data_IF_958062665629
#
_entry.id   IF_958062665629
#
_cell.length_a   1.000
_cell.length_b   1.000
_cell.length_c   1.000
_cell.angle_alpha   90.00
_cell.angle_beta   90.00
_cell.angle_gamma   90.00
#
_symmetry.space_group_name_H-M   'P 1'
#
loop_
_entity.id
_entity.type
_entity.pdbx_description
1 polymer ?
#
# COMPACT_ATOMS: atom_id res chain seq x y z
N UNK A 1 -57.25 -7.91 38.37
CA UNK A 1 -55.72 -7.51 38.39
C UNK A 1 -54.85 -8.00 37.90
N UNK A 2 -54.95 -9.76 37.54
CA UNK A 2 -53.96 -10.68 37.35
C UNK A 2 -53.46 -10.11 35.45
N UNK A 3 -54.32 -9.42 34.63
CA UNK A 3 -53.91 -8.97 33.03
C UNK A 3 -52.86 -7.71 33.35
N UNK A 4 -53.61 -6.50 34.63
CA UNK A 4 -52.76 -5.14 34.59
C UNK A 4 -51.15 -5.45 34.74
N UNK A 5 -50.69 -6.60 35.61
CA UNK A 5 -49.48 -7.06 35.59
C UNK A 5 -48.40 -7.76 34.66
N UNK A 6 -49.40 -8.90 33.86
CA UNK A 6 -48.80 -8.63 32.54
C UNK A 6 -48.57 -7.80 31.65
N UNK A 7 -49.27 -7.13 31.27
CA UNK A 7 -48.92 -6.16 30.24
C UNK A 7 -47.75 -5.04 30.93
N UNK A 8 -48.22 -4.93 31.73
CA UNK A 8 -46.76 -4.13 32.69
C UNK A 8 -45.07 -4.71 32.15
N UNK A 9 -45.38 -5.73 32.93
CA UNK A 9 -44.15 -6.73 32.23
C UNK A 9 -43.66 -7.48 30.98
N UNK A 10 -44.94 -7.18 30.01
CA UNK A 10 -44.57 -7.39 28.71
C UNK A 10 -44.17 -6.00 28.05
N UNK A 11 -44.50 -4.99 28.47
CA UNK A 11 -43.89 -3.55 28.13
C UNK A 11 -42.46 -3.39 28.24
N UNK A 12 -42.11 -3.93 29.57
CA UNK A 12 -40.85 -3.27 30.13
C UNK A 12 -39.89 -4.65 29.70
N UNK A 13 -40.39 -5.37 29.00
CA UNK A 13 -39.57 -6.26 27.98
C UNK A 13 -38.97 -5.75 27.19
N UNK A 14 -40.35 -5.10 26.22
CA UNK A 14 -40.41 -5.39 24.50
C UNK A 14 -39.44 -3.73 24.66
N UNK A 15 -39.33 -3.10 25.97
CA UNK A 15 -38.57 -1.58 25.86
C UNK A 15 -37.38 -2.25 25.98
N UNK A 16 -36.32 -3.02 26.85
CA UNK A 16 -35.45 -3.51 26.60
C UNK A 16 -34.72 -4.62 25.29
N UNK A 17 -35.41 -5.30 25.18
CA UNK A 17 -35.09 -5.90 23.85
C UNK A 17 -35.04 -4.81 22.93
N UNK A 18 -35.99 -3.71 22.31
CA UNK A 18 -35.98 -2.59 21.59
C UNK A 18 -34.76 -1.69 21.84
N UNK A 19 -34.03 -1.54 23.31
CA UNK A 19 -32.85 -1.13 23.38
C UNK A 19 -31.65 -1.66 23.11
N UNK A 20 -31.77 -3.01 23.09
CA UNK A 20 -30.47 -4.30 22.67
C UNK A 20 -30.25 -4.28 21.10
N UNK A 21 -31.75 -4.18 20.59
CA UNK A 21 -31.81 -4.40 19.25
C UNK A 21 -30.97 -2.83 18.39
N UNK A 22 -31.47 -2.05 18.72
CA UNK A 22 -30.85 -0.59 18.32
C UNK A 22 -29.60 -0.64 18.67
N UNK A 23 -28.85 -0.94 20.20
CA UNK A 23 -27.78 -1.45 20.19
C UNK A 23 -26.58 -1.85 19.18
N UNK A 24 -27.50 -3.00 18.41
CA UNK A 24 -27.07 -4.00 17.52
C UNK A 24 -26.47 -3.66 15.97
N UNK A 25 -28.16 -2.82 15.89
CA UNK A 25 -28.11 -2.20 14.18
C UNK A 25 -27.09 -0.75 14.57
N UNK A 26 -27.07 0.12 15.42
CA UNK A 26 -25.90 0.76 15.76
C UNK A 26 -24.41 0.45 15.75
N UNK A 27 -24.25 -0.38 16.21
CA UNK A 27 -22.73 -1.62 16.20
C UNK A 27 -22.76 -1.76 14.57
N UNK A 28 -23.61 -2.54 14.07
CA UNK A 28 -23.48 -3.18 12.55
C UNK A 28 -23.31 -2.63 11.85
N UNK A 29 -23.88 -0.96 11.88
CA UNK A 29 -23.84 0.15 10.86
C UNK A 29 -22.36 0.76 11.41
N UNK A 30 -22.14 0.55 12.39
CA UNK A 30 -20.86 1.56 12.70
C UNK A 30 -19.29 0.77 11.87
N UNK A 31 -19.44 -0.64 12.01
CA UNK A 31 -18.66 -1.29 11.35
C UNK A 31 -18.71 -1.77 9.85
N UNK A 32 -19.87 -1.62 9.56
CA UNK A 32 -20.17 -1.43 8.15
C UNK A 32 -19.53 -0.09 7.46
N UNK A 33 -19.67 1.22 8.30
CA UNK A 33 -19.29 2.31 7.71
C UNK A 33 -17.63 2.56 7.82
N UNK A 34 -16.96 1.82 8.99
CA UNK A 34 -15.37 1.73 8.99
C UNK A 34 -15.01 0.71 7.83
N UNK A 35 -15.45 -0.06 7.54
CA UNK A 35 -14.96 -0.90 6.43
C UNK A 35 -15.16 -0.71 5.08
N UNK A 36 -16.21 0.37 4.67
CA UNK A 36 -16.36 1.16 3.50
C UNK A 36 -15.36 2.35 3.59
N UNK A 37 -14.97 2.64 4.59
CA UNK A 37 -14.28 4.11 4.83
C UNK A 37 -12.55 3.44 4.02
N UNK A 38 -12.37 2.02 5.03
CA UNK A 38 -11.33 1.59 4.85
C UNK A 38 -10.63 1.47 3.27
N UNK A 39 -11.95 0.83 2.45
CA UNK A 39 -11.92 0.73 1.16
C UNK A 39 -11.72 2.00 0.12
N UNK A 40 -12.54 3.27 0.64
CA UNK A 40 -12.25 4.20 -0.16
C UNK A 40 -11.27 5.06 0.21
N UNK A 41 -10.38 5.16 0.89
CA UNK A 41 -8.76 4.71 0.99
C UNK A 41 -7.99 4.50 0.74
N UNK A 42 -7.99 3.01 0.74
CA UNK A 42 -7.38 2.07 0.13
C UNK A 42 -7.58 2.14 -1.74
N UNK A 43 -8.25 2.54 -2.37
CA UNK A 43 -8.98 2.96 -3.93
C UNK A 43 -8.46 4.36 -4.11
N UNK A 44 -8.56 5.49 -2.61
CA UNK A 44 -7.65 6.79 -3.78
C UNK A 44 -6.23 6.37 -3.38
N UNK A 45 -5.62 5.66 -2.58
CA UNK A 45 -3.99 5.68 -2.55
C UNK A 45 -4.19 5.07 -4.15
N UNK A 46 -4.48 4.00 -4.11
CA UNK A 46 -4.16 3.32 -5.25
C UNK A 46 -4.43 4.17 -6.74
N UNK A 47 -5.23 4.67 -6.67
CA UNK A 47 -5.67 6.08 -7.81
C UNK A 47 -4.81 6.77 -8.11
N UNK A 48 -3.88 7.20 -7.00
CA UNK A 48 -2.74 8.21 -6.17
C UNK A 48 -1.51 7.84 -7.25
N UNK A 49 -0.96 6.35 -7.73
CA UNK A 49 -0.24 5.99 -8.22
C UNK A 49 -0.51 6.04 -9.81
N UNK A 50 -1.79 5.88 -9.84
CA UNK A 50 -1.96 6.52 -11.66
C UNK A 50 -2.16 8.58 -11.86
N UNK A 51 -2.13 8.95 -10.46
CA UNK A 51 -1.86 10.55 -10.66
C UNK A 51 -0.70 10.87 -11.65
N UNK A 52 -0.58 12.22 -11.96
CA UNK A 52 0.50 13.02 -12.91
C UNK A 52 1.72 12.86 -13.06
N UNK A 53 1.85 13.16 -11.39
CA UNK A 53 3.41 12.85 -10.94
C UNK A 53 3.88 11.73 -10.99
N UNK A 54 2.99 10.44 -10.57
CA UNK A 54 3.80 9.42 -9.93
C UNK A 54 3.95 8.51 -11.41
N UNK A 55 2.85 8.62 -12.40
CA UNK A 55 2.85 8.55 -13.42
C UNK A 55 3.99 8.64 -14.85
N UNK A 56 4.68 10.41 -14.19
CA UNK A 56 5.51 10.33 -14.88
C UNK A 56 7.01 10.34 -14.59
N UNK A 57 6.79 9.61 -12.82
CA UNK A 57 8.03 9.19 -12.39
C UNK A 57 8.45 7.37 -13.33
N UNK A 58 7.22 6.68 -12.84
CA UNK A 58 6.97 5.33 -13.85
C UNK A 58 7.47 5.39 -15.08
N UNK A 59 6.69 6.28 -15.53
CA UNK A 59 7.31 6.20 -17.11
C UNK A 59 8.59 7.07 -17.67
N UNK A 60 9.31 7.51 -16.61
CA UNK A 60 10.86 7.53 -16.71
C UNK A 60 11.32 6.71 -16.60
N UNK A 61 11.18 5.93 -15.57
CA UNK A 61 12.12 4.26 -14.68
C UNK A 61 11.79 3.75 -16.05
N UNK A 62 10.39 3.37 -16.49
CA UNK A 62 10.84 2.65 -17.66
C UNK A 62 11.31 2.63 -19.06
N UNK A 63 10.91 3.83 -19.43
CA UNK A 63 12.37 4.47 -20.44
C UNK A 63 13.69 3.98 -20.55
N UNK A 64 14.18 4.07 -19.38
CA UNK A 64 15.18 4.34 -19.09
C UNK A 64 15.82 2.68 -18.90
N UNK A 65 14.60 1.69 -17.92
CA UNK A 65 15.13 0.34 -18.22
C UNK A 65 15.28 -0.16 -19.57
N UNK A 66 14.22 0.23 -20.32
CA UNK A 66 14.17 -0.06 -21.73
C UNK A 66 15.34 -0.06 -22.44
N UNK A 67 16.07 1.24 -21.95
CA UNK A 67 17.52 1.69 -22.47
C UNK A 67 18.44 0.30 -22.49
N UNK A 68 18.65 -0.21 -21.13
CA UNK A 68 19.29 -1.07 -20.54
C UNK A 68 19.23 -2.69 -21.40
N UNK A 69 18.01 -2.59 -21.85
CA UNK A 69 17.54 -3.68 -22.81
C UNK A 69 17.43 -5.14 -21.91
N UNK A 70 17.03 -5.18 -20.50
CA UNK A 70 17.15 -6.12 -19.44
C UNK A 70 16.33 -7.49 -19.71
N UNK A 71 15.37 -7.25 -20.67
CA UNK A 71 14.56 -8.39 -21.06
C UNK A 71 15.15 -9.31 -22.05
N UNK A 72 16.37 -8.96 -22.35
CA UNK A 72 16.92 -9.64 -23.12
C UNK A 72 18.18 -10.63 -22.21
N UNK A 73 18.19 -10.79 -21.31
CA UNK A 73 18.79 -11.36 -20.00
C UNK A 73 17.94 -12.81 -19.90
N UNK A 74 18.08 -13.88 -20.59
CA UNK A 74 17.08 -15.18 -20.00
C UNK A 74 18.41 -15.93 -19.07
N UNK A 75 18.53 -14.97 -17.63
CA UNK A 75 19.36 -15.68 -16.79
C UNK A 75 18.31 -15.05 -15.56
N UNK A 76 18.66 -15.94 -14.61
CA UNK A 76 18.31 -15.08 -12.78
C UNK A 76 19.22 -14.20 -12.55
N UNK A 77 19.11 -12.80 -12.57
CA UNK A 77 19.64 -11.61 -12.09
C UNK A 77 19.90 -12.08 -10.53
N UNK A 78 21.12 -12.34 -9.92
CA UNK A 78 21.25 -11.54 -8.26
C UNK A 78 20.76 -10.32 -8.19
N UNK A 79 20.09 -10.34 -6.85
CA UNK A 79 19.29 -9.33 -6.39
C UNK A 79 20.38 -7.90 -6.15
N UNK A 80 21.95 -8.45 -5.80
CA UNK A 80 22.74 -7.56 -5.59
C UNK A 80 23.35 -6.78 -7.12
N UNK A 81 23.18 -7.66 -7.93
CA UNK A 81 23.58 -7.71 -9.53
C UNK A 81 22.56 -6.22 -9.87
N UNK A 82 21.04 -6.05 -9.61
CA UNK A 82 20.16 -5.53 -9.64
C UNK A 82 20.39 -4.15 -9.15
N UNK A 83 20.67 -3.57 -7.80
CA UNK A 83 21.56 -2.37 -7.47
C UNK A 83 22.41 -1.85 -8.06
N UNK A 84 23.53 -2.63 -8.46
CA UNK A 84 24.32 -2.18 -9.61
C UNK A 84 23.65 -1.67 -11.15
N UNK A 85 22.78 -2.73 -11.67
CA UNK A 85 22.10 -2.16 -12.46
C UNK A 85 21.62 -1.02 -12.71
N UNK A 86 20.65 -0.73 -11.77
CA UNK A 86 19.84 0.70 -11.40
C UNK A 86 20.62 1.50 -10.85
N UNK A 87 21.74 1.29 -10.26
CA UNK A 87 22.55 2.33 -10.15
C UNK A 87 23.49 3.04 -11.12
N UNK A 88 23.96 2.01 -12.47
CA UNK A 88 24.33 2.52 -13.40
C UNK A 88 23.33 3.08 -14.66
N UNK A 89 22.24 2.43 -14.46
CA UNK A 89 21.01 3.51 -15.07
C UNK A 89 20.83 4.81 -14.80
N UNK A 90 21.12 4.98 -13.16
CA UNK A 90 20.36 6.78 -12.99
C UNK A 90 22.31 6.99 -13.23
N UNK A 91 23.27 6.70 -13.11
CA UNK A 91 24.44 7.16 -13.60
C UNK A 91 24.12 7.85 -14.88
N UNK A 92 23.99 7.12 -15.93
CA UNK A 92 23.91 7.15 -17.39
C UNK A 92 22.79 7.86 -18.02
N UNK A 93 21.46 8.08 -16.82
CA UNK A 93 21.08 9.11 -17.16
C UNK A 93 21.11 10.04 -17.63
N UNK A 94 20.10 11.01 -18.56
CA UNK A 94 20.37 12.36 -18.93
C UNK A 94 20.03 13.63 -17.42
N UNK A 95 19.44 12.99 -16.60
CA UNK A 95 19.22 13.31 -15.32
C UNK A 95 18.83 12.40 -14.57
N UNK A 96 19.99 12.04 -14.03
CA UNK A 96 20.59 11.49 -12.86
C UNK A 96 19.49 12.07 -11.18
N UNK A 97 19.73 13.45 -11.23
CA UNK A 97 19.21 13.87 -9.84
C UNK A 97 17.56 13.68 -10.03
N UNK A 98 17.12 13.48 -11.37
CA UNK A 98 15.73 14.05 -11.68
C UNK A 98 15.38 11.71 -11.15
N UNK A 99 16.21 11.14 -11.62
CA UNK A 99 15.56 10.15 -11.84
C UNK A 99 15.53 9.33 -9.95
N UNK A 100 16.34 9.56 -9.53
CA UNK A 100 17.05 9.57 -7.75
C UNK A 100 15.64 9.98 -7.33
N UNK A 101 14.75 11.13 -7.49
CA UNK A 101 13.52 11.62 -7.31
C UNK A 101 12.43 11.03 -7.54
N UNK A 102 12.62 10.06 -8.91
CA UNK A 102 11.40 9.81 -9.06
C UNK A 102 11.67 7.92 -8.24
N UNK A 103 12.54 7.63 -8.33
CA UNK A 103 13.21 6.41 -7.73
C UNK A 103 12.36 6.20 -5.92
N UNK A 104 12.44 7.62 -5.45
CA UNK A 104 12.52 7.77 -3.99
C UNK A 104 11.09 8.47 -3.55
N UNK A 105 10.23 8.77 -5.06
CA UNK A 105 8.83 9.34 -4.80
C UNK A 105 7.80 7.58 -5.13
N UNK A 106 8.35 6.93 -5.84
CA UNK A 106 7.77 5.43 -6.06
C UNK A 106 7.59 4.71 -4.60
N UNK A 107 8.83 4.42 -3.74
CA UNK A 107 9.14 4.24 -2.78
C UNK A 107 8.44 4.18 -1.79
N UNK A 108 8.42 5.97 -1.89
CA UNK A 108 7.94 6.54 -0.55
C UNK A 108 6.23 6.64 -0.51
N UNK A 109 6.03 6.45 -2.13
CA UNK A 109 4.41 6.38 -1.80
C UNK A 109 3.52 4.74 -1.24
N UNK A 110 4.86 3.74 -1.95
CA UNK A 110 4.31 2.59 -1.28
C UNK A 110 4.48 2.25 0.35
N UNK A 111 5.64 2.82 0.53
CA UNK A 111 5.69 2.77 2.54
C UNK A 111 4.72 3.54 3.01
N UNK A 112 3.84 4.74 2.14
CA UNK A 112 2.84 4.99 2.73
C UNK A 112 1.33 3.82 2.54
N UNK A 113 1.05 3.63 1.62
CA UNK A 113 0.75 2.47 1.58
C UNK A 113 1.09 1.15 2.31
N UNK A 114 2.02 1.04 2.78
CA UNK A 114 2.08 -0.13 3.49
C UNK A 114 1.95 0.06 5.07
N UNK A 115 2.06 1.57 5.58
CA UNK A 115 1.94 2.19 6.91
C UNK A 115 0.40 2.03 6.98
N UNK A 116 -0.37 2.58 5.80
CA UNK A 116 -2.12 2.57 5.45
C UNK A 116 -2.59 1.04 6.19
N UNK A 117 -1.45 0.25 5.70
CA UNK A 117 -2.34 -1.41 5.94
C UNK A 117 -2.21 -1.43 7.20
N UNK A 118 -1.12 -1.42 7.95
CA UNK A 118 -0.23 -2.09 9.02
C UNK A 118 -1.00 -1.41 10.03
N UNK A 119 -1.40 0.06 9.76
CA UNK A 119 -2.39 0.46 10.93
C UNK A 119 -3.79 0.74 10.92
N UNK A 120 -4.06 -0.02 10.00
CA UNK A 120 -5.84 -0.80 10.11
C UNK A 120 -6.16 0.29 9.06
N UNK A 121 -5.89 1.43 8.68
CA UNK A 121 -6.66 2.51 7.97
C UNK A 121 -7.19 1.69 6.45
N UNK A 122 -6.72 1.02 5.69
CA UNK A 122 -6.39 0.87 4.69
C UNK A 122 -7.06 -1.24 4.60
N UNK A 123 -7.99 -1.49 3.82
CA UNK A 123 -8.14 -2.67 3.07
C UNK A 123 -6.57 -3.42 2.76
N UNK A 124 -6.72 -4.22 3.54
CA UNK A 124 -5.25 -4.99 2.84
C UNK A 124 -5.76 -5.82 1.48
N UNK A 125 -6.87 -6.42 1.20
CA UNK A 125 -6.98 -6.90 -0.12
C UNK A 125 -7.44 -6.15 -0.76
N UNK A 126 -8.04 -5.03 -0.93
CA UNK A 126 -8.02 -3.91 -2.01
C UNK A 126 -6.94 -3.35 -2.47
N UNK A 127 -5.79 -3.02 -1.34
CA UNK A 127 -4.50 -2.54 -1.84
C UNK A 127 -3.61 -3.59 -2.47
N UNK A 128 -4.14 -5.07 -2.20
CA UNK A 128 -3.33 -6.43 -2.72
C UNK A 128 -3.71 -6.60 -4.33
N UNK A 129 -5.04 -6.51 -4.45
CA UNK A 129 -5.91 -6.51 -5.18
C UNK A 129 -5.56 -5.27 -6.77
N UNK A 130 -5.44 -4.00 -5.99
CA UNK A 130 -4.95 -3.31 -7.34
C UNK A 130 -3.93 -2.58 -7.27
N UNK A 131 -2.64 -2.23 -6.52
CA UNK A 131 -1.28 -2.07 -6.74
C UNK A 131 -0.23 -3.52 -5.94
N UNK A 132 -0.85 -4.42 -5.90
CA UNK A 132 0.32 -5.25 -4.75
C UNK A 132 1.20 -5.98 -6.38
N UNK A 133 0.87 -6.39 -7.10
CA UNK A 133 1.66 -6.78 -8.44
C UNK A 133 2.76 -5.64 -9.11
N UNK A 134 2.15 -4.44 -8.93
CA UNK A 134 3.18 -3.66 -8.82
C UNK A 134 4.12 -3.31 -7.84
N UNK A 135 3.79 -3.05 -6.78
CA UNK A 135 4.36 -3.05 -5.58
C UNK A 135 5.40 -3.81 -5.65
N UNK A 136 5.06 -5.00 -5.48
CA UNK A 136 6.38 -6.31 -5.78
C UNK A 136 7.23 -5.67 -6.84
N UNK A 137 6.84 -5.45 -8.10
CA UNK A 137 7.95 -5.71 -9.11
C UNK A 137 8.74 -4.13 -8.49
N UNK A 138 8.16 -3.17 -8.53
CA UNK A 138 9.49 -2.00 -8.02
C UNK A 138 9.99 -2.00 -7.12
N UNK A 139 9.23 -3.02 -5.45
CA UNK A 139 10.06 -3.48 -4.69
C UNK A 139 11.56 -4.32 -4.99
N UNK A 140 11.08 -5.10 -5.76
CA UNK A 140 12.29 -6.42 -6.50
C UNK A 140 13.50 -5.44 -6.84
N UNK A 141 12.94 -4.53 -8.04
CA UNK A 141 14.03 -3.60 -8.64
C UNK A 141 14.53 -2.61 -7.89
N UNK A 142 13.80 -1.82 -7.22
CA UNK A 142 14.27 -0.50 -6.59
C UNK A 142 14.68 -0.99 -5.20
N UNK A 143 13.95 -1.44 -4.51
CA UNK A 143 14.59 -2.05 -2.92
C UNK A 143 16.20 -2.06 -2.58
N UNK A 144 16.90 -3.09 -3.23
CA UNK A 144 18.63 -2.80 -3.27
C UNK A 144 19.18 -1.57 -3.48
N UNK A 145 18.62 -0.96 -4.57
CA UNK A 145 19.44 0.33 -4.68
C UNK A 145 19.09 1.62 -3.86
N UNK A 146 17.94 1.56 -3.24
CA UNK A 146 16.89 2.26 -2.52
C UNK A 146 17.80 2.28 -0.97
N UNK A 147 18.05 1.03 -0.46
CA UNK A 147 18.98 0.27 0.64
C UNK A 147 20.24 1.27 0.49
N UNK A 148 20.82 1.41 -0.93
CA UNK A 148 22.16 2.11 -0.72
C UNK A 148 22.22 3.68 -0.77
N UNK A 149 21.13 4.34 -1.33
CA UNK A 149 20.83 5.47 -1.07
C UNK A 149 20.74 6.26 -0.35
N UNK A 150 19.39 5.36 0.52
CA UNK A 150 18.97 5.91 2.01
C UNK A 150 20.49 6.45 2.97
N UNK A 151 21.03 4.98 3.54
CA UNK A 151 22.15 5.51 4.04
C UNK A 151 23.24 6.49 3.06
N UNK A 152 22.90 7.12 2.09
CA UNK A 152 23.97 8.48 1.82
C UNK A 152 23.25 9.60 1.84
N UNK A 153 21.99 9.65 1.70
CA UNK A 153 21.27 10.65 1.87
C UNK A 153 20.37 10.93 3.37
N UNK A 154 20.75 10.18 4.49
CA UNK A 154 20.55 10.09 5.77
C UNK A 154 18.58 9.89 5.98
N UNK A 155 17.93 9.12 4.44
CA UNK A 155 16.53 9.21 4.57
C UNK A 155 16.31 7.49 5.24
N UNK A 156 16.39 8.05 6.71
CA UNK A 156 15.98 6.49 7.23
C UNK A 156 14.85 6.15 7.28
N UNK A 157 14.70 4.80 7.30
CA UNK A 157 13.58 3.77 6.97
C UNK A 157 12.82 4.06 5.63
N UNK A 158 13.57 5.00 4.78
CA UNK A 158 12.77 4.33 3.30
C UNK A 158 12.85 3.31 2.63
N UNK A 159 11.91 2.76 1.86
CA UNK A 159 11.54 1.33 2.08
C UNK A 159 11.02 0.09 2.78
N UNK A 160 11.55 0.41 3.93
CA UNK A 160 11.27 -0.54 5.30
C UNK A 160 9.81 -1.08 4.98
N UNK A 161 8.96 -0.36 4.84
CA UNK A 161 7.73 -0.72 5.44
C UNK A 161 6.91 -1.46 4.00
N UNK A 162 7.73 -1.22 2.83
CA UNK A 162 7.47 -1.83 1.84
C UNK A 162 8.38 -2.95 1.76
N UNK A 163 9.17 -3.39 2.36
CA UNK A 163 9.97 -4.63 2.70
C UNK A 163 9.00 -5.81 3.20
N UNK A 164 8.42 -5.22 4.49
CA UNK A 164 7.56 -5.80 5.45
C UNK A 164 6.38 -6.12 4.24
N UNK A 165 5.66 -5.42 3.73
CA UNK A 165 4.11 -5.23 3.05
C UNK A 165 3.88 -6.47 1.86
N UNK A 166 5.02 -6.49 1.41
CA UNK A 166 5.35 -7.40 0.06
C UNK A 166 5.68 -8.54 0.34
N UNK A 167 6.25 -8.73 1.51
CA UNK A 167 7.43 -9.89 1.90
C UNK A 167 8.71 -9.74 1.19
N UNK A 168 9.64 -9.38 0.70
CA UNK A 168 10.60 -8.91 -0.12
C UNK A 168 11.41 -10.35 -0.03
N UNK A 169 11.43 -11.23 1.11
CA UNK A 169 12.70 -12.22 1.06
C UNK A 169 11.99 -13.22 0.20
N UNK A 170 10.72 -13.48 0.29
CA UNK A 170 9.92 -14.56 -0.44
C UNK A 170 9.51 -14.41 -1.65
N UNK A 171 9.31 -13.05 -2.55
CA UNK A 171 8.68 -12.73 -3.17
C UNK A 171 9.74 -12.11 -4.01
N UNK A 172 10.93 -11.46 -3.78
CA UNK A 172 11.71 -11.25 -4.67
C UNK A 172 13.14 -12.68 -4.25
#
# INVERSE_FOLDING_TARGET
MRSLNFWKSLSTIAANVTVIVSLVIAVYSYRYQIDQSKREVAMEMASGMDSGEMFAAQRNISIELTKLKLGRFDMAIERSAIAGIVANMVEVSDDPAGMQQDIIAIISFFDEVAICVQSGLCDADVVAGTIGESATRYACLLLPYTREISKELLLDDLGSYLDDLIKYEENC
#
